data_IF_178981034219
#
_entry.id   IF_178981034219
#
_cell.length_a   1.000
_cell.length_b   1.000
_cell.length_c   1.000
_cell.angle_alpha   90.00
_cell.angle_beta   90.00
_cell.angle_gamma   90.00
#
_symmetry.space_group_name_H-M   'P 1'
#
loop_
_entity.id
_entity.type
_entity.pdbx_description
1 polymer ?
#
# COMPACT_ATOMS: atom_id res chain seq x y z
N UNK A 1 14.13 2.04 20.71
CA UNK A 1 14.78 3.34 20.18
C UNK A 1 13.16 4.27 20.45
N UNK A 2 13.17 4.93 21.40
CA UNK A 2 11.59 5.91 22.29
C UNK A 2 11.23 6.49 20.86
N UNK A 3 9.51 7.03 21.22
CA UNK A 3 9.54 8.07 19.86
C UNK A 3 10.02 9.45 20.95
N UNK A 4 10.36 10.39 19.97
CA UNK A 4 10.19 12.03 20.88
C UNK A 4 8.68 12.27 21.18
N UNK A 5 8.83 12.68 21.89
CA UNK A 5 7.49 13.32 22.66
C UNK A 5 7.61 14.57 22.89
N UNK A 6 7.68 15.76 22.32
CA UNK A 6 7.41 16.63 22.27
C UNK A 6 6.68 17.48 23.45
N UNK A 7 7.13 17.70 24.62
CA UNK A 7 6.42 18.68 25.68
C UNK A 7 6.81 20.20 25.74
N UNK A 8 5.90 20.94 25.29
CA UNK A 8 5.47 22.15 25.39
C UNK A 8 5.18 23.06 27.04
N UNK A 9 6.53 22.85 28.09
CA UNK A 9 6.25 23.94 29.12
C UNK A 9 5.28 25.15 29.23
N UNK A 10 4.37 25.93 30.23
CA UNK A 10 4.26 26.65 30.21
C UNK A 10 5.22 27.68 30.83
N UNK A 11 5.90 28.68 30.40
CA UNK A 11 6.76 29.45 31.06
C UNK A 11 6.19 30.57 31.61
N UNK A 12 5.97 30.22 32.93
CA UNK A 12 5.85 31.86 34.01
C UNK A 12 6.86 33.20 33.55
N UNK A 13 5.54 33.63 33.03
CA UNK A 13 6.05 35.18 32.62
C UNK A 13 4.89 36.15 33.07
N UNK A 14 5.41 37.11 34.22
CA UNK A 14 4.36 37.87 35.08
C UNK A 14 4.28 39.46 33.76
N UNK A 15 3.15 39.24 32.86
CA UNK A 15 2.76 40.01 32.19
C UNK A 15 2.00 41.07 32.85
N UNK A 16 2.04 42.38 32.70
CA UNK A 16 1.37 43.64 32.83
C UNK A 16 0.12 43.98 32.55
N UNK A 17 -0.74 44.29 33.67
CA UNK A 17 -2.43 44.46 32.89
C UNK A 17 -2.60 45.17 32.30
N UNK A 18 -3.24 45.08 30.63
CA UNK A 18 -3.46 46.07 29.74
C UNK A 18 -5.00 46.18 29.75
N UNK A 19 -5.14 47.74 30.15
CA UNK A 19 -6.89 48.10 30.39
C UNK A 19 -6.70 48.44 28.89
N UNK A 20 -8.06 47.78 28.32
CA UNK A 20 -8.43 47.71 26.64
C UNK A 20 -9.81 48.88 27.22
N UNK A 21 -9.42 49.75 26.52
CA UNK A 21 -10.67 50.91 26.34
C UNK A 21 -11.61 50.44 25.39
N UNK A 22 -12.73 50.65 25.31
CA UNK A 22 -13.96 50.05 24.31
C UNK A 22 -13.97 51.17 22.93
N UNK A 23 -13.18 51.06 22.15
CA UNK A 23 -13.75 51.90 21.09
C UNK A 23 -13.07 51.24 19.85
N UNK A 24 -13.88 51.02 19.07
CA UNK A 24 -13.48 50.57 17.25
C UNK A 24 -13.36 48.98 16.97
N UNK A 25 -14.70 48.58 16.74
CA UNK A 25 -15.26 47.18 16.54
C UNK A 25 -15.80 47.06 15.40
N UNK A 26 -16.18 48.39 14.12
CA UNK A 26 -17.31 48.11 13.09
C UNK A 26 -16.47 47.86 11.91
N UNK A 27 -14.87 48.02 11.62
CA UNK A 27 -14.59 47.98 10.89
C UNK A 27 -14.24 46.48 10.67
N UNK A 28 -13.32 46.00 11.02
CA UNK A 28 -12.96 44.62 11.24
C UNK A 28 -14.15 43.45 10.82
N UNK A 29 -15.11 43.44 10.89
CA UNK A 29 -16.46 42.70 11.09
C UNK A 29 -16.54 42.73 9.27
N UNK A 30 -16.71 43.82 8.79
CA UNK A 30 -17.31 43.85 7.53
C UNK A 30 -15.87 43.25 6.28
N UNK A 31 -14.92 43.28 6.70
CA UNK A 31 -13.89 43.30 6.12
C UNK A 31 -14.10 41.32 5.99
N UNK A 32 -13.97 40.74 7.04
CA UNK A 32 -14.45 39.12 7.20
C UNK A 32 -15.09 39.00 6.05
N UNK A 33 -16.90 39.37 6.31
CA UNK A 33 -17.62 39.22 5.39
C UNK A 33 -17.64 39.36 3.85
N UNK A 34 -16.33 40.56 3.18
CA UNK A 34 -16.49 40.93 1.78
C UNK A 34 -15.29 39.93 1.65
N UNK A 35 -14.37 39.40 1.87
CA UNK A 35 -13.77 38.38 2.33
C UNK A 35 -14.20 36.72 1.60
N UNK A 36 -15.34 36.85 2.96
CA UNK A 36 -16.03 34.91 3.25
C UNK A 36 -16.90 34.98 2.11
N UNK A 37 -17.42 36.45 1.47
CA UNK A 37 -18.77 36.29 -0.03
C UNK A 37 -17.79 36.41 -1.63
N UNK A 38 -16.06 36.73 -1.20
CA UNK A 38 -15.15 36.71 -2.43
C UNK A 38 -14.54 35.22 -3.07
N UNK A 39 -14.67 34.12 -1.67
CA UNK A 39 -14.17 33.14 -1.46
C UNK A 39 -15.45 31.78 -2.37
N UNK A 40 -16.29 32.50 -2.80
CA UNK A 40 -18.26 31.86 -2.99
C UNK A 40 -17.82 31.81 -4.63
N UNK A 41 -17.15 32.69 -4.73
CA UNK A 41 -16.97 33.26 -6.21
C UNK A 41 -15.69 32.50 -7.33
N UNK A 42 -14.79 31.88 -6.67
CA UNK A 42 -13.57 30.63 -7.20
C UNK A 42 -14.28 29.58 -7.35
N UNK A 43 -14.82 29.32 -8.36
CA UNK A 43 -15.23 28.06 -9.15
C UNK A 43 -13.89 26.75 -8.21
N UNK A 44 -14.95 25.64 -8.11
CA UNK A 44 -13.91 24.91 -7.85
C UNK A 44 -12.76 24.34 -8.72
N UNK A 45 -11.85 24.46 -8.17
CA UNK A 45 -10.94 23.46 -9.29
C UNK A 45 -11.63 22.20 -9.99
N UNK A 46 -12.20 22.17 -10.94
CA UNK A 46 -12.35 20.80 -11.87
C UNK A 46 -11.17 20.24 -12.47
N UNK A 47 -10.93 19.04 -11.52
CA UNK A 47 -9.73 17.94 -12.39
C UNK A 47 -9.82 17.68 -13.22
N UNK A 48 -9.55 17.50 -14.37
CA UNK A 48 -9.64 17.00 -15.75
C UNK A 48 -9.29 15.28 -15.25
N UNK A 49 -10.49 14.76 -14.77
CA UNK A 49 -9.82 12.77 -15.11
C UNK A 49 -10.04 12.79 -16.56
N UNK A 50 -8.68 12.49 -17.32
CA UNK A 50 -8.52 11.81 -18.32
C UNK A 50 -9.25 10.54 -17.71
N UNK A 51 -9.72 10.19 -18.75
CA UNK A 51 -10.26 8.70 -18.71
C UNK A 51 -9.17 7.98 -19.44
N UNK A 52 -8.68 6.94 -18.44
CA UNK A 52 -7.79 6.03 -19.12
C UNK A 52 -8.67 5.03 -20.01
N UNK A 53 -8.51 4.91 -21.24
CA UNK A 53 -9.23 3.75 -22.24
C UNK A 53 -8.34 2.37 -22.48
N UNK A 54 -8.82 1.78 -21.66
CA UNK A 54 -8.08 0.38 -21.24
C UNK A 54 -8.56 -0.11 -22.75
N UNK A 55 -7.81 -0.86 -23.57
CA UNK A 55 -8.24 -1.73 -24.55
C UNK A 55 -9.14 -3.15 -23.91
N UNK A 56 -9.72 -3.65 -25.14
CA UNK A 56 -10.14 -5.38 -24.73
C UNK A 56 -9.41 -5.97 -24.29
N UNK A 57 -9.52 -7.46 -22.82
CA UNK A 57 -8.18 -8.05 -22.54
C UNK A 57 -8.69 -8.86 -23.28
N UNK A 58 -7.71 -9.57 -23.73
CA UNK A 58 -7.07 -10.51 -24.87
C UNK A 58 -6.65 -11.81 -24.00
N UNK A 59 -7.22 -13.18 -23.64
CA UNK A 59 -7.03 -14.58 -23.04
C UNK A 59 -5.41 -14.75 -23.66
N UNK A 60 -4.55 -14.42 -22.82
CA UNK A 60 -2.67 -15.11 -23.78
C UNK A 60 -2.58 -16.51 -23.11
N UNK A 61 -3.03 -17.10 -21.60
CA UNK A 61 -3.04 -19.04 -21.65
C UNK A 61 -4.19 -19.11 -20.52
N UNK A 62 -4.46 -20.19 -20.13
CA UNK A 62 -4.63 -21.09 -18.92
C UNK A 62 -3.53 -21.07 -18.37
N UNK A 63 -3.79 -20.54 -17.17
CA UNK A 63 -2.53 -21.69 -16.32
C UNK A 63 -2.59 -23.02 -16.12
N UNK A 64 -1.54 -23.58 -16.41
CA UNK A 64 -1.24 -25.24 -16.06
C UNK A 64 -1.22 -26.21 -14.78
N UNK A 65 -0.84 -25.01 -13.46
CA UNK A 65 -0.97 -25.80 -12.43
C UNK A 65 -2.81 -25.48 -11.87
N UNK A 66 -2.81 -26.53 -11.09
CA UNK A 66 -3.96 -26.74 -10.79
C UNK A 66 -4.80 -26.35 -9.54
N UNK A 67 -3.12 -26.53 -9.08
CA UNK A 67 -3.79 -25.69 -7.76
C UNK A 67 -3.40 -23.77 -7.30
N UNK A 68 -3.19 -23.44 -8.61
CA UNK A 68 -3.46 -22.06 -8.98
C UNK A 68 -5.19 -22.01 -9.48
N UNK A 69 -5.80 -21.89 -7.95
CA UNK A 69 -7.39 -21.82 -8.12
C UNK A 69 -8.04 -20.05 -7.60
N UNK A 70 -6.96 -19.24 -7.13
CA UNK A 70 -7.45 -17.78 -6.84
C UNK A 70 -5.97 -17.21 -6.54
N UNK A 71 -5.47 -17.16 -8.28
CA UNK A 71 -4.34 -15.69 -8.31
C UNK A 71 -4.73 -14.23 -8.11
N UNK A 72 -4.31 -13.91 -7.42
CA UNK A 72 -4.76 -11.98 -7.09
C UNK A 72 -3.12 -11.74 -7.39
N UNK A 73 -2.55 -12.23 -7.45
CA UNK A 73 -0.86 -10.48 -8.17
C UNK A 73 -0.35 -11.59 -8.85
N UNK A 74 0.34 -10.87 -9.49
CA UNK A 74 1.76 -11.14 -10.74
C UNK A 74 2.95 -10.41 -10.76
N UNK A 75 4.19 -11.13 -10.61
CA UNK A 75 5.38 -10.35 -10.49
C UNK A 75 6.04 -10.85 -11.92
N UNK A 76 6.60 -10.18 -12.36
CA UNK A 76 7.79 -10.39 -13.35
C UNK A 76 9.08 -10.98 -12.84
N UNK A 77 9.46 -12.46 -12.70
CA UNK A 77 10.41 -12.92 -12.11
C UNK A 77 11.92 -11.75 -12.64
N UNK A 78 12.44 -11.04 -12.16
CA UNK A 78 13.69 -10.56 -12.38
C UNK A 78 14.99 -10.79 -12.46
N UNK A 79 15.16 -12.55 -12.34
CA UNK A 79 16.60 -13.30 -12.06
C UNK A 79 16.02 -14.26 -13.63
N UNK A 80 14.96 -14.73 -14.11
CA UNK A 80 14.24 -15.78 -15.40
C UNK A 80 13.67 -14.63 -15.98
N UNK A 81 14.44 -13.86 -17.06
CA UNK A 81 13.06 -13.14 -17.91
C UNK A 81 12.23 -14.09 -18.87
N UNK A 82 11.02 -13.67 -18.81
CA UNK A 82 9.84 -14.27 -19.67
C UNK A 82 9.24 -15.33 -18.60
N UNK A 83 9.23 -14.91 -17.21
CA UNK A 83 8.87 -15.64 -16.06
C UNK A 83 7.75 -14.84 -15.37
N UNK A 84 6.86 -15.18 -15.00
CA UNK A 84 6.51 -15.00 -14.13
C UNK A 84 6.34 -15.58 -12.91
N UNK A 85 5.60 -14.56 -12.01
CA UNK A 85 5.63 -15.48 -10.56
C UNK A 85 3.90 -15.00 -10.18
N UNK A 86 3.08 -15.63 -9.26
CA UNK A 86 1.68 -15.52 -8.56
C UNK A 86 1.88 -16.72 -7.41
N UNK A 87 0.63 -15.81 -6.46
CA UNK A 87 0.04 -16.42 -5.65
C UNK A 87 -1.34 -16.47 -5.33
N UNK A 88 -1.80 -17.84 -4.85
CA UNK A 88 -3.25 -17.20 -4.38
C UNK A 88 -3.76 -16.86 -3.11
N UNK A 89 -5.31 -16.25 -2.91
CA UNK A 89 -5.39 -14.94 -2.23
C UNK A 89 -5.91 -15.25 -0.52
N UNK A 90 -6.95 -16.79 -0.47
CA UNK A 90 -7.33 -16.55 0.79
C UNK A 90 -7.25 -18.34 0.99
N UNK A 91 -7.38 -18.54 2.43
CA UNK A 91 -7.30 -20.05 2.88
C UNK A 91 -5.89 -21.22 1.88
N UNK A 92 -5.23 -20.36 1.15
CA UNK A 92 -4.16 -21.32 0.96
C UNK A 92 -2.72 -21.37 1.21
N UNK A 93 -1.71 -22.37 0.90
CA UNK A 93 -0.28 -22.65 1.39
C UNK A 93 0.28 -21.16 1.68
N UNK A 94 0.88 -20.72 2.27
CA UNK A 94 2.11 -19.97 1.91
C UNK A 94 3.03 -20.22 0.80
N UNK A 95 2.87 -20.05 -0.39
CA UNK A 95 3.26 -20.69 -1.60
C UNK A 95 3.38 -19.86 -2.62
N UNK A 96 4.36 -20.11 -3.78
CA UNK A 96 4.72 -18.82 -4.50
C UNK A 96 4.50 -19.64 -6.13
N UNK A 97 3.82 -19.65 -7.17
CA UNK A 97 3.78 -20.39 -8.22
C UNK A 97 4.54 -19.54 -9.41
N UNK A 98 5.44 -20.29 -9.96
CA UNK A 98 6.15 -19.50 -11.34
C UNK A 98 5.74 -20.30 -12.50
N UNK A 99 5.84 -19.51 -13.74
CA UNK A 99 5.04 -19.89 -14.66
C UNK A 99 5.64 -19.31 -16.00
N UNK A 100 5.31 -19.52 -17.00
CA UNK A 100 5.80 -18.92 -18.30
C UNK A 100 4.66 -18.15 -18.85
N UNK A 101 5.09 -16.77 -19.89
CA UNK A 101 3.67 -16.53 -20.73
C UNK A 101 2.88 -17.17 -21.57
N UNK A 102 3.31 -18.76 -21.80
CA UNK A 102 1.78 -19.45 -21.94
C UNK A 102 1.69 -20.65 -21.35
N UNK A 103 1.68 -19.86 -20.05
CA UNK A 103 0.79 -20.77 -18.52
C UNK A 103 1.91 -21.96 -18.52
N UNK A 104 2.55 -22.53 -18.65
CA UNK A 104 3.20 -23.58 -18.20
C UNK A 104 3.92 -23.57 -17.19
N UNK A 105 3.50 -24.60 -15.82
CA UNK A 105 4.25 -24.49 -14.77
C UNK A 105 5.43 -24.98 -15.08
N UNK A 106 5.92 -24.05 -14.23
CA UNK A 106 7.34 -24.33 -13.64
C UNK A 106 7.91 -24.47 -12.41
N UNK A 107 6.99 -25.09 -11.85
CA UNK A 107 7.17 -25.54 -10.36
C UNK A 107 7.40 -24.08 -9.14
N UNK A 108 7.11 -24.50 -7.71
CA UNK A 108 6.53 -23.98 -6.46
C UNK A 108 7.96 -23.44 -5.92
N UNK A 109 7.24 -22.23 -4.92
CA UNK A 109 8.41 -22.05 -3.74
C UNK A 109 7.50 -22.18 -2.46
N UNK A 110 8.03 -23.01 -1.38
CA UNK A 110 7.23 -22.59 -0.55
C UNK A 110 7.85 -21.67 0.85
N UNK A 111 7.13 -20.70 1.47
CA UNK A 111 7.16 -19.72 2.21
C UNK A 111 7.35 -20.17 3.66
N UNK A 112 8.55 -20.53 4.27
CA UNK A 112 8.97 -20.84 5.66
C UNK A 112 8.14 -19.96 6.80
N UNK A 113 7.49 -20.71 7.81
CA UNK A 113 7.17 -19.92 9.22
C UNK A 113 6.13 -18.63 8.49
N UNK A 114 5.54 -18.77 8.07
CA UNK A 114 4.95 -17.73 7.24
C UNK A 114 3.12 -18.49 7.18
N UNK A 115 2.47 -17.67 7.40
CA UNK A 115 0.62 -17.93 7.66
C UNK A 115 0.14 -16.74 6.88
N UNK A 116 -0.27 -16.63 5.43
CA UNK A 116 -1.01 -15.75 4.99
C UNK A 116 -2.45 -15.38 5.55
N UNK A 117 -2.69 -14.74 5.84
CA UNK A 117 -4.76 -13.99 6.39
C UNK A 117 -4.85 -14.28 4.87
N UNK A 118 -4.94 -12.73 4.36
CA UNK A 118 -5.30 -12.72 2.87
C UNK A 118 -4.65 -12.21 2.32
N UNK A 119 -3.94 -12.47 0.88
CA UNK A 119 -2.64 -12.16 -0.12
C UNK A 119 -3.90 -11.21 -1.07
N UNK A 120 -3.25 -10.18 -1.65
CA UNK A 120 -4.01 -9.72 -2.22
C UNK A 120 -3.09 -9.22 -3.60
N UNK A 121 -2.07 -8.90 -3.33
CA UNK A 121 -1.01 -8.56 -4.66
C UNK A 121 0.34 -9.06 -4.39
N UNK A 122 1.59 -9.10 -5.42
CA UNK A 122 2.47 -9.33 -5.47
C UNK A 122 3.38 -8.10 -6.41
N UNK A 123 4.72 -7.87 -6.29
CA UNK A 123 5.61 -7.30 -7.06
C UNK A 123 6.95 -7.74 -6.93
N UNK A 124 8.08 -7.09 -7.97
CA UNK A 124 9.32 -7.65 -8.00
C UNK A 124 9.89 -6.15 -7.45
N UNK A 125 11.33 -6.67 -7.07
CA UNK A 125 12.34 -5.48 -7.78
C UNK A 125 13.93 -5.80 -7.36
N UNK A 126 14.47 -4.91 -8.10
CA UNK A 126 16.04 -5.43 -7.68
C UNK A 126 17.19 -4.27 -6.53
N UNK A 127 17.87 -4.69 -6.08
CA UNK A 127 18.60 -3.73 -5.60
C UNK A 127 20.16 -4.10 -6.66
N UNK A 128 21.05 -3.71 -6.04
CA UNK A 128 22.58 -3.50 -6.56
C UNK A 128 23.17 -4.96 -6.02
N UNK A 129 22.83 -5.75 -5.12
CA UNK A 129 22.56 -6.79 -4.47
C UNK A 129 21.99 -8.08 -4.96
N UNK A 130 20.67 -7.32 -4.94
CA UNK A 130 19.88 -9.01 -5.10
C UNK A 130 18.64 -8.46 -6.08
N UNK A 131 17.39 -9.53 -6.35
CA UNK A 131 16.58 -9.51 -6.79
C UNK A 131 15.42 -10.18 -5.80
N UNK A 132 14.48 -9.18 -5.43
CA UNK A 132 13.23 -9.41 -4.25
C UNK A 132 12.41 -9.67 -5.05
N UNK A 133 10.87 -10.30 -4.52
CA UNK A 133 9.57 -10.59 -4.37
C UNK A 133 9.26 -10.19 -2.91
N UNK A 134 7.50 -9.17 -3.15
CA UNK A 134 7.05 -8.87 -2.02
C UNK A 134 5.50 -9.29 -2.58
N UNK A 135 4.64 -9.67 -1.63
CA UNK A 135 3.85 -10.06 -1.49
C UNK A 135 2.79 -9.34 -0.31
N UNK A 136 1.61 -8.65 -0.62
CA UNK A 136 0.76 -7.57 -0.04
C UNK A 136 -0.14 -8.52 1.18
N UNK A 137 -0.18 -8.87 2.56
CA UNK A 137 -1.19 -9.68 3.02
C UNK A 137 -2.21 -8.20 3.80
N UNK A 138 -2.59 -7.79 2.47
CA UNK A 138 -3.66 -7.03 3.14
C UNK A 138 -5.01 -6.90 2.58
N UNK A 139 -5.67 -7.89 2.43
CA UNK A 139 -7.17 -8.48 2.20
C UNK A 139 -7.85 -8.00 3.95
N UNK A 140 -9.01 -7.53 3.90
CA UNK A 140 -10.17 -7.31 4.94
C UNK A 140 -11.20 -6.96 4.23
N UNK A 141 -11.68 -7.54 3.08
CA UNK A 141 -13.32 -7.64 3.17
C UNK A 141 -14.56 -6.72 4.08
N UNK A 142 -14.03 -7.84 5.45
CA UNK A 142 -14.61 -7.66 6.51
C UNK A 142 -14.23 -6.25 7.79
N UNK A 143 -13.09 -5.58 7.44
CA UNK A 143 -12.80 -4.62 8.22
C UNK A 143 -12.20 -4.56 9.46
N UNK A 144 -11.90 -6.24 9.81
CA UNK A 144 -11.65 -6.78 10.92
C UNK A 144 -10.28 -6.96 11.54
N UNK A 145 -9.74 -6.30 10.39
CA UNK A 145 -7.77 -6.19 10.90
C UNK A 145 -7.48 -5.15 10.91
N UNK A 146 -6.48 -5.04 12.25
CA UNK A 146 -5.97 -3.73 12.71
C UNK A 146 -4.26 -3.91 12.43
N UNK A 147 -4.18 -4.46 11.75
CA UNK A 147 -2.39 -4.65 11.13
C UNK A 147 -2.62 -5.80 9.82
N UNK A 148 -1.45 -5.17 8.99
CA UNK A 148 -1.14 -5.58 7.89
C UNK A 148 0.64 -6.16 7.82
N UNK A 149 0.52 -6.82 6.10
CA UNK A 149 1.53 -7.23 6.58
C UNK A 149 2.38 -7.30 5.18
N UNK A 150 3.49 -6.65 4.94
CA UNK A 150 4.18 -7.56 3.29
C UNK A 150 5.27 -8.02 3.53
N UNK A 151 5.40 -9.37 2.88
CA UNK A 151 5.99 -9.86 2.94
C UNK A 151 7.28 -10.22 2.23
N UNK A 152 8.80 -10.24 2.32
CA UNK A 152 9.48 -9.77 1.55
C UNK A 152 10.54 -11.12 1.04
N UNK A 153 10.57 -11.77 -0.03
CA UNK A 153 11.35 -12.75 -0.21
C UNK A 153 12.40 -12.42 -1.59
N UNK A 154 13.71 -13.10 -0.94
CA UNK A 154 14.66 -12.85 -1.83
C UNK A 154 14.04 -14.00 -3.18
N UNK A 155 14.42 -13.09 -4.08
CA UNK A 155 13.65 -13.82 -5.18
C UNK A 155 14.75 -15.27 -6.02
N UNK A 156 14.46 -16.20 -5.81
CA UNK A 156 15.08 -17.66 -5.43
C UNK A 156 15.73 -17.78 -7.25
N UNK A 157 16.96 -18.90 -6.54
CA UNK A 157 17.41 -19.27 -7.73
C UNK A 157 16.90 -20.44 -9.00
N UNK A 158 16.08 -21.17 -8.27
CA UNK A 158 15.97 -22.24 -8.88
C UNK A 158 14.28 -22.72 -8.09
N UNK A 159 13.75 -23.51 -8.76
CA UNK A 159 12.32 -24.06 -8.62
C UNK A 159 11.88 -25.65 -8.60
N UNK A 160 11.94 -26.83 -7.99
CA UNK A 160 11.09 -26.28 -6.59
C UNK A 160 12.14 -25.47 -5.58
N UNK A 161 11.77 -24.58 -4.43
CA UNK A 161 12.51 -23.76 -3.22
C UNK A 161 11.55 -24.04 -2.33
N UNK A 162 12.14 -23.89 -0.68
CA UNK A 162 11.36 -23.43 -0.09
C UNK A 162 12.54 -22.79 0.79
N UNK A 163 12.07 -21.30 0.59
CA UNK A 163 12.86 -19.88 1.56
C UNK A 163 11.99 -19.34 2.69
N UNK A 164 13.07 -18.66 2.91
CA UNK A 164 12.70 -18.11 4.67
C UNK A 164 12.26 -16.73 4.21
N UNK A 165 11.16 -15.87 5.12
CA UNK A 165 10.90 -14.73 4.98
C UNK A 165 11.08 -13.51 5.54
N UNK A 166 10.91 -12.18 5.08
CA UNK A 166 10.79 -11.20 6.08
C UNK A 166 9.84 -10.12 5.72
N UNK A 167 9.16 -10.04 7.44
CA UNK A 167 7.81 -8.72 7.22
C UNK A 167 8.02 -7.66 7.51
N UNK A 168 7.75 -7.28 6.67
CA UNK A 168 6.95 -5.59 7.23
C UNK A 168 5.81 -5.50 8.08
N UNK A 169 5.69 -5.05 9.16
CA UNK A 169 3.92 -5.09 9.20
C UNK A 169 3.68 -3.64 9.67
N UNK A 170 2.12 -3.13 9.32
CA UNK A 170 1.80 -1.63 9.20
C UNK A 170 0.27 -1.67 9.49
N UNK A 171 0.15 -0.61 10.31
CA UNK A 171 -1.38 -0.36 10.15
C UNK A 171 -1.70 0.90 9.01
N UNK A 172 -2.88 1.21 8.85
CA UNK A 172 -3.56 2.32 8.26
C UNK A 172 -3.72 3.38 9.21
N UNK A 173 -3.13 4.55 9.34
CA UNK A 173 -3.41 5.75 10.14
C UNK A 173 -4.92 6.09 10.86
N UNK A 174 -5.86 5.82 9.83
CA UNK A 174 -7.15 6.18 10.11
C UNK A 174 -8.42 5.00 10.56
N UNK A 175 -7.25 3.75 10.15
CA UNK A 175 -8.10 2.25 10.15
C UNK A 175 -8.43 2.15 8.97
N UNK A 176 -8.70 0.68 8.79
CA UNK A 176 -9.18 0.10 7.11
C UNK A 176 -10.48 0.17 6.78
#
# INVERSE_FOLDING_TARGET
MNPLTLNLRPTNVPGKCVRVTRRQFSFRLLLVMVVLMLQATLGKPTVATAQVRYAPADKLADLANQEIIESSGVARSIRRPGLLWTHNDSGGAARLYLFDVAGRDLGVCDLKNLTPVDWEDMGAFATERAAYLFVADVGDNQHRRTEYRIDLIKEPDHVPCEVETRSITFRYPDGA
#
